data_IF_729119057718
#
_entry.id   IF_729119057718
#
_cell.length_a   1.000
_cell.length_b   1.000
_cell.length_c   1.000
_cell.angle_alpha   90.00
_cell.angle_beta   90.00
_cell.angle_gamma   90.00
#
_symmetry.space_group_name_H-M   'P 1'
#
loop_
_entity.id
_entity.type
_entity.pdbx_description
1 polymer ?
#
# COMPACT_ATOMS: atom_id res chain seq x y z
N UNK A 1 49.29 17.51 42.81
CA UNK A 1 48.63 18.28 41.64
C UNK A 1 48.19 16.86 40.61
N UNK A 2 47.22 16.70 40.76
CA UNK A 2 45.73 15.47 40.27
C UNK A 2 45.82 16.09 39.15
N UNK A 3 46.28 14.85 38.38
CA UNK A 3 46.12 14.63 36.31
C UNK A 3 44.93 14.14 36.29
N UNK A 4 43.87 14.60 35.62
CA UNK A 4 42.51 14.60 34.97
C UNK A 4 42.71 14.00 33.72
N UNK A 5 42.97 12.52 33.38
CA UNK A 5 43.11 12.36 31.96
C UNK A 5 41.68 12.20 31.83
N UNK A 6 41.43 12.96 30.45
CA UNK A 6 39.99 12.61 30.14
C UNK A 6 40.08 11.66 28.72
N UNK A 7 39.23 10.66 29.14
CA UNK A 7 39.01 9.70 28.36
C UNK A 7 38.19 10.40 27.46
N UNK A 8 38.34 10.30 26.47
CA UNK A 8 37.18 10.36 25.16
C UNK A 8 36.90 9.49 24.40
N UNK A 9 35.76 8.54 25.07
CA UNK A 9 34.64 7.37 24.69
C UNK A 9 34.33 8.32 22.92
N UNK A 10 34.87 7.60 21.87
CA UNK A 10 33.93 7.73 20.68
C UNK A 10 33.08 6.65 20.94
N UNK A 11 31.71 7.17 20.90
CA UNK A 11 30.52 6.12 20.74
C UNK A 11 30.35 6.31 19.57
N UNK A 12 30.81 5.45 18.36
CA UNK A 12 30.69 5.31 17.14
C UNK A 12 28.98 4.06 17.04
N UNK A 13 28.23 5.49 16.57
CA UNK A 13 26.38 4.76 16.38
C UNK A 13 26.30 3.92 15.40
N UNK A 14 26.79 2.93 15.52
CA UNK A 14 26.24 1.99 14.41
C UNK A 14 24.59 1.97 14.44
N UNK A 15 24.20 2.73 13.46
CA UNK A 15 23.02 2.89 12.78
C UNK A 15 22.64 1.47 12.26
N UNK A 16 22.23 0.37 12.24
CA UNK A 16 21.93 -0.77 12.19
C UNK A 16 19.96 -0.75 11.27
N UNK A 17 20.09 -0.11 10.54
CA UNK A 17 19.10 0.14 9.58
C UNK A 17 18.63 -1.46 9.24
N UNK A 18 17.60 -1.43 10.13
CA UNK A 18 17.12 -3.41 9.91
C UNK A 18 16.41 -3.22 8.13
N UNK A 19 16.73 -3.98 6.72
CA UNK A 19 16.34 -3.85 6.08
C UNK A 19 14.78 -4.44 6.01
N UNK A 20 13.52 -4.35 6.09
CA UNK A 20 12.69 -5.00 6.16
C UNK A 20 11.93 -5.38 4.88
N UNK A 21 12.67 -7.12 4.60
CA UNK A 21 12.67 -8.24 3.40
C UNK A 21 10.95 -8.07 3.60
N UNK A 22 10.24 -7.83 2.39
CA UNK A 22 8.84 -8.10 1.82
C UNK A 22 9.11 -9.86 1.39
N UNK A 23 7.85 -10.54 1.87
CA UNK A 23 8.12 -11.76 1.41
C UNK A 23 8.66 -12.26 0.21
N UNK A 24 8.62 -11.31 -1.13
CA UNK A 24 8.54 -11.34 -2.14
C UNK A 24 10.14 -11.52 -2.42
N UNK A 25 11.10 -10.66 -1.82
CA UNK A 25 12.40 -10.68 -1.31
C UNK A 25 12.63 -11.54 -1.05
N UNK A 26 12.54 -12.23 0.09
CA UNK A 26 13.16 -13.77 0.39
C UNK A 26 13.19 -14.90 -0.58
N UNK A 27 11.69 -14.55 -1.33
CA UNK A 27 11.87 -16.09 -2.47
C UNK A 27 12.53 -15.59 -3.69
N UNK A 28 13.02 -14.29 -4.15
CA UNK A 28 13.47 -13.58 -5.17
C UNK A 28 15.23 -13.78 -5.65
N UNK A 29 15.44 -13.96 -3.45
CA UNK A 29 17.11 -14.37 -3.74
C UNK A 29 17.50 -15.67 -3.67
N UNK A 30 16.40 -16.97 -3.52
CA UNK A 30 16.57 -17.98 -3.80
C UNK A 30 16.27 -18.41 -4.89
N UNK A 31 15.81 -17.91 -5.69
CA UNK A 31 15.60 -17.85 -7.27
C UNK A 31 15.86 -16.56 -8.37
N UNK A 32 16.98 -16.52 -7.92
CA UNK A 32 17.45 -15.18 -9.11
C UNK A 32 17.22 -15.27 -10.31
N UNK A 33 17.30 -16.57 -10.74
CA UNK A 33 17.13 -16.41 -12.77
C UNK A 33 15.53 -16.57 -13.11
N UNK A 34 14.68 -16.28 -12.06
CA UNK A 34 13.30 -16.06 -12.44
C UNK A 34 12.90 -15.34 -11.63
N UNK A 35 13.84 -14.27 -10.95
CA UNK A 35 13.09 -13.09 -10.32
C UNK A 35 12.74 -11.90 -11.34
N UNK A 36 11.58 -11.22 -10.73
CA UNK A 36 11.20 -10.15 -11.40
C UNK A 36 11.91 -9.18 -11.76
N UNK A 37 12.20 -8.19 -12.73
CA UNK A 37 12.78 -7.16 -13.25
C UNK A 37 11.63 -5.87 -12.16
N UNK A 38 12.74 -5.25 -11.92
CA UNK A 38 12.27 -3.79 -10.95
C UNK A 38 11.65 -3.22 -11.55
N UNK A 39 11.34 -3.12 -12.88
CA UNK A 39 9.78 -2.47 -13.40
C UNK A 39 8.70 -2.86 -13.36
N UNK A 40 8.55 -4.16 -13.02
CA UNK A 40 7.74 -5.09 -12.80
C UNK A 40 7.14 -4.88 -11.68
N UNK A 41 8.32 -4.97 -10.60
CA UNK A 41 8.34 -5.22 -9.07
C UNK A 41 7.24 -3.85 -8.61
N UNK A 42 8.13 -2.58 -9.22
CA UNK A 42 7.78 -1.24 -8.49
C UNK A 42 6.07 -1.46 -9.46
N UNK A 43 5.74 -1.95 -10.50
CA UNK A 43 4.12 -1.83 -10.88
C UNK A 43 3.13 -2.83 -9.90
N UNK A 44 3.98 -4.02 -9.97
CA UNK A 44 2.94 -4.39 -8.80
C UNK A 44 2.79 -4.10 -7.35
N UNK A 45 3.89 -2.75 -6.97
CA UNK A 45 3.24 -2.80 -5.46
C UNK A 45 2.85 -1.31 -6.01
N UNK A 46 2.55 -0.55 -6.98
CA UNK A 46 1.87 0.46 -7.23
C UNK A 46 0.49 -0.25 -7.70
N UNK A 47 0.23 -1.28 -7.89
CA UNK A 47 -1.25 -1.68 -7.93
C UNK A 47 -1.72 -2.26 -6.53
N UNK A 48 -0.98 -3.29 -6.19
CA UNK A 48 -1.03 -3.34 -4.50
C UNK A 48 -1.11 -1.84 -3.62
N UNK A 49 -0.93 -0.78 -3.82
CA UNK A 49 -1.60 0.07 -3.36
C UNK A 49 -2.69 0.77 -3.66
N UNK A 50 -3.10 0.76 -4.84
CA UNK A 50 -4.41 0.73 -5.36
C UNK A 50 -5.27 0.38 -4.75
N UNK A 51 -5.53 -0.89 -4.82
CA UNK A 51 -5.96 -2.26 -3.64
C UNK A 51 -6.51 -1.65 -2.55
N UNK A 52 -5.71 -1.11 -1.61
CA UNK A 52 -5.73 -0.57 -0.42
C UNK A 52 -6.92 0.21 -0.48
N UNK A 53 -6.13 1.34 -1.56
CA UNK A 53 -7.33 2.63 -1.79
C UNK A 53 -8.73 2.19 -1.95
N UNK A 54 -8.82 1.28 -3.02
CA UNK A 54 -10.10 0.53 -3.41
C UNK A 54 -11.09 0.12 -2.12
N UNK A 55 -10.14 -0.65 -1.16
CA UNK A 55 -10.79 -1.06 -0.12
C UNK A 55 -11.42 0.33 0.82
N UNK A 56 -10.16 1.04 1.26
CA UNK A 56 -10.68 2.70 2.06
C UNK A 56 -12.43 3.16 1.13
N UNK A 57 -12.67 3.19 0.23
CA UNK A 57 -13.54 3.53 -0.42
C UNK A 57 -15.00 2.65 -0.13
N UNK A 58 -14.46 1.64 0.24
CA UNK A 58 -15.77 0.68 0.44
C UNK A 58 -16.12 0.79 1.80
N UNK A 59 -14.94 1.10 2.46
CA UNK A 59 -15.10 0.76 4.41
C UNK A 59 -15.31 2.32 4.76
N UNK A 60 -16.61 2.69 4.93
CA UNK A 60 -17.11 3.73 6.13
C UNK A 60 -17.93 2.64 7.38
N UNK A 61 -17.38 2.82 8.08
CA UNK A 61 -18.32 2.93 9.92
C UNK A 61 -19.19 1.33 10.19
N UNK A 62 -18.25 0.59 10.38
CA UNK A 62 -18.95 -1.09 10.59
C UNK A 62 -20.00 -0.71 11.50
N UNK A 63 -20.48 0.15 12.37
CA UNK A 63 -21.71 0.59 12.64
C UNK A 63 -22.70 1.40 11.81
N UNK A 64 -22.69 1.73 10.55
CA UNK A 64 -23.54 1.63 9.97
C UNK A 64 -24.00 1.93 8.53
N UNK A 65 -24.92 1.19 8.04
CA UNK A 65 -25.19 0.42 6.71
C UNK A 65 -24.65 1.89 5.84
N UNK A 66 -23.84 1.79 4.91
CA UNK A 66 -23.60 2.63 3.51
C UNK A 66 -24.01 2.12 1.97
N UNK A 67 -25.23 2.50 1.89
CA UNK A 67 -25.75 1.59 0.27
C UNK A 67 -24.53 2.57 -1.01
N UNK A 68 -23.90 2.99 -0.60
CA UNK A 68 -23.12 3.60 -1.63
C UNK A 68 -21.86 2.75 -1.68
N UNK A 69 -21.18 2.24 -0.33
CA UNK A 69 -20.32 1.77 0.02
C UNK A 69 -20.13 0.30 -0.42
N UNK A 70 -21.44 -0.40 -0.28
CA UNK A 70 -22.28 -1.56 -0.53
C UNK A 70 -21.99 -1.96 -2.57
N UNK A 71 -22.95 -0.46 -2.30
CA UNK A 71 -22.62 -0.54 -4.28
C UNK A 71 -21.26 -0.93 -4.98
N UNK A 72 -20.45 0.15 -4.22
CA UNK A 72 -18.64 0.07 -4.56
C UNK A 72 -17.93 -1.06 -4.37
N UNK A 73 -18.65 -2.00 -3.16
CA UNK A 73 -17.69 -2.87 -3.46
C UNK A 73 -18.55 -4.39 -3.65
N UNK A 74 -19.61 -3.87 -4.18
CA UNK A 74 -19.60 -5.20 -5.46
C UNK A 74 -19.41 -5.27 -6.82
N UNK A 75 -19.13 -3.27 -6.95
CA UNK A 75 -19.05 -3.14 -8.36
C UNK A 75 -17.15 -3.56 -8.61
N UNK A 76 -16.34 -3.62 -7.66
CA UNK A 76 -15.29 -3.45 -7.32
C UNK A 76 -14.59 -4.82 -7.85
N UNK A 77 -14.96 -5.57 -7.37
CA UNK A 77 -15.22 -7.53 -7.57
C UNK A 77 -15.55 -7.73 -9.16
N UNK A 78 -16.58 -7.09 -9.79
CA UNK A 78 -16.54 -7.39 -11.21
C UNK A 78 -15.62 -6.63 -12.30
N UNK A 79 -15.41 -5.01 -11.18
CA UNK A 79 -14.22 -4.52 -12.13
C UNK A 79 -13.02 -5.06 -12.15
N UNK A 80 -12.58 -5.54 -11.06
CA UNK A 80 -11.35 -6.52 -11.08
C UNK A 80 -11.10 -7.55 -12.31
N UNK A 81 -12.18 -8.23 -12.13
CA UNK A 81 -11.84 -9.32 -13.18
C UNK A 81 -11.44 -8.75 -14.61
N UNK A 82 -11.39 -7.61 -15.20
CA UNK A 82 -11.68 -6.97 -16.24
C UNK A 82 -10.45 -5.66 -16.02
N UNK A 83 -10.40 -5.12 -15.38
CA UNK A 83 -9.15 -4.08 -15.24
C UNK A 83 -8.47 -4.55 -14.00
N UNK A 84 -6.97 -3.45 -14.28
CA UNK A 84 -5.71 -3.42 -13.21
C UNK A 84 -6.90 -2.87 -11.64
N UNK A 85 -5.90 -3.10 -10.82
CA UNK A 85 -6.17 -2.53 -10.08
C UNK A 85 -6.56 -0.93 -10.11
N UNK A 86 -5.24 -0.35 -10.31
CA UNK A 86 -5.70 1.29 -10.71
C UNK A 86 -6.13 1.57 -11.44
N UNK A 87 -6.71 0.86 -12.47
CA UNK A 87 -7.96 1.73 -13.29
C UNK A 87 -9.45 1.17 -12.77
N UNK A 88 -9.68 0.44 -12.19
CA UNK A 88 -10.63 0.03 -11.23
C UNK A 88 -10.40 1.16 -10.07
N UNK A 89 -9.74 1.98 -9.01
CA UNK A 89 -9.55 2.31 -8.62
C UNK A 89 -10.13 4.32 -9.32
N UNK A 90 -9.67 4.34 -10.06
CA UNK A 90 -10.21 5.19 -11.09
C UNK A 90 -11.91 5.48 -11.25
N UNK A 91 -12.28 4.21 -11.69
CA UNK A 91 -13.70 4.43 -11.98
C UNK A 91 -14.37 4.16 -11.03
N UNK A 92 -13.91 3.93 -9.57
CA UNK A 92 -14.89 4.04 -8.25
C UNK A 92 -14.78 5.01 -7.70
N UNK A 93 -13.33 5.36 -7.67
CA UNK A 93 -13.74 7.23 -7.35
C UNK A 93 -14.78 8.28 -8.02
N UNK A 94 -14.17 8.40 -9.62
CA UNK A 94 -15.39 9.38 -10.06
C UNK A 94 -16.80 8.74 -9.55
N UNK A 95 -17.24 7.23 -10.10
CA UNK A 95 -18.43 6.94 -9.91
C UNK A 95 -18.72 7.24 -8.22
N UNK A 96 -18.42 6.90 -7.24
CA UNK A 96 -18.76 7.23 -5.81
C UNK A 96 -18.97 8.76 -5.45
N UNK A 97 -18.27 9.39 -6.19
CA UNK A 97 -18.38 11.17 -6.42
C UNK A 97 -19.57 11.11 -6.86
N UNK A 98 -19.37 11.33 -8.08
CA UNK A 98 -21.04 11.31 -8.80
C UNK A 98 -22.31 10.55 -8.16
N UNK A 99 -22.51 9.68 -7.85
CA UNK A 99 -23.63 9.09 -6.67
C UNK A 99 -23.93 9.72 -5.37
N UNK A 100 -23.01 9.91 -5.15
CA UNK A 100 -22.69 11.49 -3.65
C UNK A 100 -23.46 12.46 -3.89
N UNK A 101 -22.54 13.06 -5.05
CA UNK A 101 -23.30 14.36 -5.45
C UNK A 101 -25.30 14.47 -5.61
N UNK A 102 -25.10 13.36 -6.59
CA UNK A 102 -27.03 13.30 -6.39
C UNK A 102 -27.78 13.05 -5.36
N UNK A 103 -26.93 12.68 -4.42
CA UNK A 103 -28.14 12.10 -3.16
C UNK A 103 -27.97 13.22 -2.19
N UNK A 104 -26.91 13.91 -2.42
CA UNK A 104 -26.99 15.34 -1.58
C UNK A 104 -28.14 16.32 -2.23
N UNK A 105 -29.03 16.14 -3.15
CA UNK A 105 -30.00 17.19 -3.81
C UNK A 105 -30.92 16.83 -3.67
#
# INVERSE_FOLDING_TARGET
MKKFTCLLISTISFNCVAVELNRFDIVAEKYKQSSLDRKTIENAKMQGECLVQIKDLTFKKKDKFDPISEWVNYRSVSLLEKYSPCETLIMLEVANKQIRAQKSQ
#
